data_IF_635142290408
#
_entry.id   IF_635142290408
#
_cell.length_a   1.000
_cell.length_b   1.000
_cell.length_c   1.000
_cell.angle_alpha   90.00
_cell.angle_beta   90.00
_cell.angle_gamma   90.00
#
_symmetry.space_group_name_H-M   'P 1'
#
loop_
_entity.id
_entity.type
_entity.pdbx_description
1 polymer ?
#
# COMPACT_ATOMS: atom_id res chain seq x y z
N UNK A 1 17.83 -6.38 -16.53
CA UNK A 1 17.26 -7.65 -15.66
C UNK A 1 16.13 -7.25 -14.66
N UNK A 2 17.16 -6.29 -13.85
CA UNK A 2 16.38 -5.73 -12.68
C UNK A 2 15.73 -4.47 -12.77
N UNK A 3 15.61 -3.43 -13.76
CA UNK A 3 14.53 -2.59 -14.05
C UNK A 3 12.87 -3.72 -14.54
N UNK A 4 13.38 -5.04 -15.49
CA UNK A 4 12.48 -5.20 -15.52
C UNK A 4 11.79 -6.73 -14.30
N UNK A 5 12.75 -7.15 -13.56
CA UNK A 5 11.70 -7.22 -12.45
C UNK A 5 10.93 -6.44 -11.38
N UNK A 6 11.90 -5.25 -11.06
CA UNK A 6 11.00 -4.46 -10.55
C UNK A 6 9.54 -3.39 -11.36
N UNK A 7 9.39 -3.92 -12.35
CA UNK A 7 8.49 -3.46 -13.37
C UNK A 7 7.30 -4.19 -12.80
N UNK A 8 7.73 -5.70 -12.88
CA UNK A 8 6.41 -6.57 -12.66
C UNK A 8 5.94 -6.84 -10.96
N UNK A 9 7.20 -6.12 -10.08
CA UNK A 9 7.03 -5.76 -9.00
C UNK A 9 6.09 -4.70 -8.48
N UNK A 10 5.94 -3.57 -9.52
CA UNK A 10 4.83 -2.14 -9.17
C UNK A 10 3.46 -3.12 -10.10
N UNK A 11 3.64 -3.87 -11.06
CA UNK A 11 2.15 -4.46 -11.74
C UNK A 11 1.90 -5.57 -10.62
N UNK A 12 2.06 -6.14 -10.25
CA UNK A 12 1.73 -6.70 -8.83
C UNK A 12 1.40 -6.26 -7.99
N UNK A 13 2.38 -4.99 -7.72
CA UNK A 13 1.77 -3.90 -6.39
C UNK A 13 0.35 -3.44 -6.66
N UNK A 14 0.17 -2.80 -7.84
CA UNK A 14 -0.99 -2.33 -8.76
C UNK A 14 -2.59 -2.89 -8.30
N UNK A 15 -1.73 -4.22 -9.02
CA UNK A 15 -2.70 -5.38 -8.93
C UNK A 15 -3.73 -5.71 -7.01
N UNK A 16 -2.42 -5.75 -6.37
CA UNK A 16 -2.84 -6.15 -4.99
C UNK A 16 -3.68 -4.88 -4.81
N UNK A 17 -3.53 -3.81 -4.94
CA UNK A 17 -4.06 -2.53 -4.78
C UNK A 17 -6.14 -3.06 -5.34
N UNK A 18 -6.25 -2.88 -6.67
CA UNK A 18 -6.88 -3.36 -7.38
C UNK A 18 -7.90 -4.74 -6.65
N UNK A 19 -7.15 -5.48 -5.97
CA UNK A 19 -8.28 -6.60 -5.18
C UNK A 19 -8.63 -6.11 -4.03
N UNK A 20 -7.84 -5.07 -3.47
CA UNK A 20 -7.98 -4.50 -2.50
C UNK A 20 -9.24 -3.82 -2.17
N UNK A 21 -8.93 -2.92 -3.33
CA UNK A 21 -10.05 -1.63 -4.00
C UNK A 21 -11.69 -2.43 -4.19
N UNK A 22 -11.77 -3.57 -4.85
CA UNK A 22 -12.34 -4.77 -4.89
C UNK A 22 -13.40 -5.15 -3.26
N UNK A 23 -12.08 -5.12 -2.59
CA UNK A 23 -12.23 -6.43 -0.97
C UNK A 23 -13.07 -5.55 -0.11
N UNK A 24 -13.12 -3.99 -0.76
CA UNK A 24 -13.08 -2.54 0.05
C UNK A 24 -14.76 -2.32 -0.40
N UNK A 25 -15.03 -2.61 -1.67
CA UNK A 25 -16.45 -2.29 -2.67
C UNK A 25 -17.43 -3.24 -2.25
N UNK A 26 -16.87 -4.62 -2.12
CA UNK A 26 -18.38 -5.75 -1.78
C UNK A 26 -18.07 -6.36 -0.67
N UNK A 27 -16.78 -6.54 0.32
CA UNK A 27 -17.14 -6.77 1.54
C UNK A 27 -16.34 -5.75 2.67
N UNK A 28 -16.93 -4.73 3.08
CA UNK A 28 -15.96 -3.43 3.57
C UNK A 28 -16.29 -4.05 5.12
N UNK A 29 -16.39 -5.05 5.52
CA UNK A 29 -16.18 -4.98 6.89
C UNK A 29 -15.38 -6.30 6.89
N UNK A 30 -14.88 -7.42 6.26
CA UNK A 30 -13.36 -7.68 6.30
C UNK A 30 -12.28 -6.80 5.64
N UNK A 31 -12.44 -5.89 5.11
CA UNK A 31 -11.75 -4.77 4.73
C UNK A 31 -11.17 -3.96 6.14
N UNK A 32 -12.30 -3.29 7.06
CA UNK A 32 -12.48 -2.83 8.62
C UNK A 32 -11.46 -4.28 9.19
N UNK A 33 -12.05 -4.92 9.32
CA UNK A 33 -11.11 -6.57 9.87
C UNK A 33 -9.62 -6.38 10.10
N UNK A 34 -9.31 -6.54 8.49
CA UNK A 34 -8.12 -6.71 7.89
C UNK A 34 -7.18 -5.27 8.72
N UNK A 35 -7.51 -3.86 8.13
CA UNK A 35 -7.36 -3.11 9.10
C UNK A 35 -7.22 -2.91 10.10
N UNK A 36 -7.55 -3.58 10.89
CA UNK A 36 -7.29 -3.49 12.63
C UNK A 36 -6.28 -4.22 13.10
N UNK A 37 -6.07 -5.62 12.40
CA UNK A 37 -4.99 -6.93 12.29
C UNK A 37 -3.67 -6.13 12.33
N UNK A 38 -3.50 -4.80 11.57
CA UNK A 38 -2.23 -4.14 11.58
C UNK A 38 -1.12 -4.03 12.74
N UNK A 39 -0.01 -4.34 12.84
CA UNK A 39 0.60 -4.02 13.83
C UNK A 39 0.03 -4.67 15.39
N UNK A 40 -0.66 -6.06 14.88
CA UNK A 40 -1.19 -6.49 15.82
C UNK A 40 -0.19 -7.80 16.71
N UNK A 41 0.67 -8.28 15.73
CA UNK A 41 1.99 -9.07 15.82
C UNK A 41 2.74 -8.09 15.73
N UNK A 42 4.51 -9.17 16.43
CA UNK A 42 5.85 -8.80 16.02
C UNK A 42 5.68 -9.21 14.37
N UNK A 43 5.22 -10.48 14.26
CA UNK A 43 5.56 -10.84 12.81
C UNK A 43 4.53 -9.86 11.62
N UNK A 44 3.31 -9.30 12.19
CA UNK A 44 2.80 -8.66 11.05
C UNK A 44 3.27 -8.01 10.94
N UNK A 45 3.52 -6.91 11.67
CA UNK A 45 4.21 -5.26 11.78
C UNK A 45 5.26 -5.24 10.47
N UNK A 46 6.43 -6.91 10.92
CA UNK A 46 7.77 -6.50 10.87
C UNK A 46 7.09 -6.83 8.88
N UNK A 47 6.92 -7.67 8.83
CA UNK A 47 6.29 -8.40 7.33
C UNK A 47 5.31 -7.32 7.10
N UNK A 48 4.44 -6.64 7.33
CA UNK A 48 3.94 -5.77 6.37
C UNK A 48 4.73 -4.47 6.07
N UNK A 49 5.41 -4.23 7.00
CA UNK A 49 6.41 -2.85 6.91
C UNK A 49 8.08 -3.47 5.42
N UNK A 50 8.23 -4.70 5.76
CA UNK A 50 9.15 -5.43 5.06
C UNK A 50 8.43 -5.42 3.62
N UNK A 51 7.69 -6.14 3.21
CA UNK A 51 6.84 -6.43 2.30
C UNK A 51 6.26 -4.82 1.30
N UNK A 52 6.08 -4.17 2.17
CA UNK A 52 5.74 -2.82 1.43
C UNK A 52 6.68 -1.86 1.07
N UNK A 53 7.79 -1.72 1.70
CA UNK A 53 9.04 -1.45 1.05
C UNK A 53 9.85 -2.07 -0.27
N UNK A 54 9.43 -3.21 -0.42
CA UNK A 54 9.80 -3.85 -1.90
C UNK A 54 9.24 -3.23 -2.91
N UNK A 55 7.64 -2.83 -3.26
CA UNK A 55 7.28 -2.03 -4.57
C UNK A 55 7.58 -0.80 -4.30
N UNK A 56 8.31 -0.20 -2.95
CA UNK A 56 8.22 1.46 -2.94
C UNK A 56 9.99 1.65 -3.34
N UNK A 57 11.09 0.86 -3.11
CA UNK A 57 12.07 0.77 -3.39
C UNK A 57 11.89 0.59 -5.43
N UNK A 58 11.03 -0.85 -5.57
CA UNK A 58 10.67 -0.61 -7.04
C UNK A 58 10.15 0.29 -7.98
N UNK A 59 9.09 0.99 -7.16
CA UNK A 59 8.43 2.48 -8.14
C UNK A 59 9.53 3.70 -8.06
N UNK A 60 10.35 3.82 -7.05
CA UNK A 60 11.91 4.47 -7.67
C UNK A 60 12.89 3.89 -8.47
N UNK A 61 13.11 2.81 -8.94
CA UNK A 61 13.99 2.54 -10.00
C UNK A 61 12.94 2.24 -10.93
N UNK A 62 11.84 1.82 -10.94
CA UNK A 62 11.16 2.27 -12.44
C UNK A 62 10.78 3.40 -12.58
N UNK A 63 11.02 4.35 -11.89
CA UNK A 63 10.10 5.69 -12.06
C UNK A 63 10.70 6.94 -13.11
N UNK A 64 12.19 6.32 -13.80
CA UNK A 64 13.04 6.96 -15.07
C UNK A 64 12.07 6.34 -16.40
N UNK A 65 11.70 5.50 -16.36
CA UNK A 65 10.83 4.47 -17.04
C UNK A 65 9.18 4.44 -17.51
N UNK A 66 9.00 5.08 -16.35
CA UNK A 66 7.34 5.36 -16.22
C UNK A 66 6.65 6.18 -17.22
N UNK A 67 5.68 6.17 -17.46
CA UNK A 67 4.88 7.65 -18.08
C UNK A 67 4.51 8.40 -16.92
N UNK A 68 4.71 8.74 -15.34
CA UNK A 68 4.95 9.58 -14.28
C UNK A 68 5.72 9.28 -13.91
N UNK A 69 7.34 10.01 -14.10
CA UNK A 69 8.52 9.87 -13.80
C UNK A 69 8.72 10.15 -12.41
N UNK A 70 8.08 11.70 -12.34
CA UNK A 70 8.10 12.35 -10.86
C UNK A 70 7.47 11.60 -9.92
N UNK A 71 5.83 11.60 -10.08
CA UNK A 71 4.90 10.77 -9.28
C UNK A 71 5.65 9.74 -8.85
N UNK A 72 6.10 8.31 -9.53
CA UNK A 72 6.31 7.13 -9.22
C UNK A 72 7.39 7.24 -8.13
N UNK A 73 8.68 8.73 -8.48
CA UNK A 73 9.68 8.54 -7.54
C UNK A 73 9.09 9.43 -6.24
N UNK A 74 8.40 10.58 -6.18
CA UNK A 74 8.02 11.11 -5.26
C UNK A 74 6.59 9.70 -4.49
N UNK A 75 6.14 9.50 -4.87
CA UNK A 75 5.37 8.09 -4.01
C UNK A 75 6.00 6.94 -3.54
N UNK A 76 7.22 6.29 -4.22
CA UNK A 76 8.27 5.81 -3.70
C UNK A 76 9.29 6.11 -2.31
N UNK A 77 9.51 7.17 -2.80
CA UNK A 77 9.89 8.12 -1.90
C UNK A 77 9.07 8.06 -0.52
N UNK A 78 7.84 8.15 -0.49
CA UNK A 78 7.51 8.77 0.76
C UNK A 78 7.11 7.28 1.34
N UNK A 79 7.03 5.98 0.37
CA UNK A 79 6.41 5.01 1.13
C UNK A 79 7.85 4.04 1.59
N UNK A 80 9.08 4.84 1.36
CA UNK A 80 10.24 4.12 2.15
C UNK A 80 10.49 4.91 3.20
N UNK A 81 10.34 6.65 3.24
CA UNK A 81 10.54 7.14 4.26
C UNK A 81 9.60 6.72 5.72
N UNK A 82 8.32 6.32 5.33
CA UNK A 82 7.35 6.02 6.08
C UNK A 82 7.40 5.04 6.89
N UNK A 83 8.43 3.91 6.01
CA UNK A 83 8.29 2.52 6.48
C UNK A 83 9.42 2.42 7.23
N UNK A 84 10.57 3.24 6.67
CA UNK A 84 11.99 3.33 7.76
C UNK A 84 11.12 3.90 9.07
N UNK A 85 10.52 4.74 9.04
CA UNK A 85 9.93 5.51 10.36
C UNK A 85 9.46 4.26 11.40
N UNK A 86 8.40 3.34 10.68
CA UNK A 86 7.73 2.49 11.31
C UNK A 86 8.60 1.27 11.96
N UNK A 87 9.77 1.22 11.19
CA UNK A 87 10.78 0.10 11.70
C UNK A 87 11.12 0.67 13.22
N UNK A 88 11.31 2.25 13.55
CA UNK A 88 11.64 2.91 15.17
C UNK A 88 10.46 3.05 15.82
N UNK A 89 9.36 3.83 15.31
CA UNK A 89 7.86 3.53 15.99
C UNK A 89 7.54 2.15 17.19
N UNK A 90 7.63 2.50 18.12
CA UNK A 90 7.30 1.09 19.26
C UNK A 90 5.75 0.48 18.44
N UNK A 91 5.88 -0.51 17.98
CA UNK A 91 4.72 -1.83 17.62
C UNK A 91 3.04 -1.10 18.26
N UNK A 92 3.25 -0.94 19.81
CA UNK A 92 1.45 -0.55 19.93
C UNK A 92 1.34 0.56 19.78
N UNK A 93 2.69 1.67 19.34
CA UNK A 93 2.03 3.37 18.93
C UNK A 93 1.16 2.87 17.55
N UNK A 94 1.90 1.81 16.27
CA UNK A 94 1.30 1.57 15.21
C UNK A 94 0.12 0.57 15.54
N UNK A 95 -0.10 -0.19 16.37
CA UNK A 95 -1.58 -0.82 16.32
C UNK A 95 -2.59 -0.05 16.70
N UNK A 96 -2.06 1.08 17.84
CA UNK A 96 -3.45 1.99 18.09
C UNK A 96 -3.62 2.57 16.95
N UNK A 97 -2.47 3.37 16.27
CA UNK A 97 -3.02 3.81 15.19
C UNK A 97 -4.19 2.81 13.67
N UNK A 98 -3.69 1.75 13.55
CA UNK A 98 -4.49 1.29 12.69
C UNK A 98 -5.97 0.96 13.61
N UNK A 99 -5.79 0.93 14.57
CA UNK A 99 -7.52 0.65 15.33
C UNK A 99 -8.35 2.25 15.47
N UNK A 100 -7.29 3.09 15.96
CA UNK A 100 -8.11 4.19 15.39
C UNK A 100 -8.25 5.01 13.93
N UNK A 101 -7.72 4.56 13.53
CA UNK A 101 -8.12 4.41 11.64
C UNK A 101 -9.10 3.94 11.08
N UNK A 102 -9.23 2.59 12.01
CA UNK A 102 -10.17 1.47 11.84
C UNK A 102 -11.86 2.08 12.52
N UNK A 103 -11.69 2.56 13.66
CA UNK A 103 -12.82 2.98 13.94
C UNK A 103 -12.78 4.22 13.73
N UNK A 104 -12.82 5.28 12.71
CA UNK A 104 -13.34 6.45 12.24
C UNK A 104 -13.73 5.39 10.79
N UNK A 105 -13.21 4.75 10.43
CA UNK A 105 -13.26 4.23 8.37
C UNK A 105 -14.40 3.27 9.01
N UNK A 106 -15.68 4.00 9.29
CA UNK A 106 -16.46 3.13 9.07
C UNK A 106 -16.77 2.15 7.58
N UNK A 107 -17.82 0.85 7.72
CA UNK A 107 -17.65 0.39 6.75
C UNK A 107 -18.24 0.80 5.12
N UNK A 108 -18.83 1.99 5.80
CA UNK A 108 -19.78 2.59 4.35
C UNK A 108 -18.66 3.51 3.83
N UNK A 109 -17.86 4.25 4.53
CA UNK A 109 -16.57 4.89 4.22
C UNK A 109 -15.51 4.06 3.90
N UNK A 110 -15.44 3.08 3.62
CA UNK A 110 -14.55 2.18 3.23
C UNK A 110 -14.83 1.48 1.82
N UNK A 111 -16.25 1.64 2.01
CA UNK A 111 -17.01 1.62 0.30
C UNK A 111 -16.49 2.92 -0.60
N UNK A 112 -17.36 3.77 0.07
CA UNK A 112 -16.70 5.00 -0.69
C UNK A 112 -15.61 5.73 -1.45
N UNK A 113 -14.43 5.26 -0.78
CA UNK A 113 -13.18 5.27 -0.81
C UNK A 113 -12.29 4.09 -1.81
N UNK A 114 -13.61 3.28 -1.64
CA UNK A 114 -12.76 2.06 -2.61
C UNK A 114 -12.87 2.09 -4.16
N UNK A 115 -13.16 3.21 -4.95
CA UNK A 115 -13.36 3.76 -6.68
C UNK A 115 -11.78 4.36 -6.52
N UNK A 116 -11.20 4.83 -5.46
CA UNK A 116 -9.69 5.97 -5.49
C UNK A 116 -8.95 4.47 -4.94
N UNK A 117 -9.26 3.57 -4.21
CA UNK A 117 -8.24 2.39 -4.19
C UNK A 117 -8.25 1.94 -5.83
N UNK A 118 -9.22 1.65 -6.55
CA UNK A 118 -9.05 0.58 -8.12
C UNK A 118 -8.41 2.22 -9.16
N UNK A 119 -8.99 2.92 -9.10
CA UNK A 119 -8.34 4.06 -9.95
C UNK A 119 -6.95 4.18 -9.51
N UNK A 120 -6.53 4.74 -8.66
CA UNK A 120 -5.11 4.03 -8.11
C UNK A 120 -4.17 3.07 -8.46
N UNK A 121 -4.59 2.17 -7.87
CA UNK A 121 -4.09 0.42 -8.85
C UNK A 121 -4.27 0.75 -10.18
N UNK A 122 -5.01 1.12 -10.61
CA UNK A 122 -5.48 1.27 -12.16
C UNK A 122 -4.08 1.98 -12.61
N UNK A 123 -3.95 3.37 -12.19
CA UNK A 123 -2.98 3.89 -12.91
C UNK A 123 -1.79 3.55 -12.64
N UNK A 124 -1.27 3.08 -11.37
CA UNK A 124 0.42 2.64 -11.33
C UNK A 124 0.64 1.69 -12.42
N UNK A 125 -0.71 0.60 -12.71
CA UNK A 125 -0.32 -0.50 -13.87
C UNK A 125 -0.19 0.11 -15.39
N UNK A 126 -0.86 1.17 -15.44
CA UNK A 126 -0.64 2.11 -16.42
C UNK A 126 0.48 3.01 -16.50
N UNK A 127 0.96 3.46 -15.97
CA UNK A 127 2.27 4.33 -15.67
C UNK A 127 3.50 3.27 -16.02
N UNK A 128 3.81 1.64 -15.77
CA UNK A 128 4.57 1.14 -15.91
C UNK A 128 4.99 0.59 -16.82
N UNK A 129 3.58 0.03 -17.46
CA UNK A 129 3.42 -0.35 -18.74
C UNK A 129 2.98 0.01 -20.05
#
# INVERSE_FOLDING_TARGET
MLIESAKWVVVLFGAFILLVGLLMLFNPQKARLTLRKAGSTNVINYMEITLRLIPAVSLIVTSDSSKLPIGFKLLGWIMVITSLMLYVVPRKIHHQFAMKSADILKPKYIQIIAPIALLFGGLIIYNVL
#
